data_IF_320080312892
#
_entry.id   IF_320080312892
#
_cell.length_a   1.000
_cell.length_b   1.000
_cell.length_c   1.000
_cell.angle_alpha   90.00
_cell.angle_beta   90.00
_cell.angle_gamma   90.00
#
_symmetry.space_group_name_H-M   'P 1'
#
loop_
_entity.id
_entity.type
_entity.pdbx_description
1 polymer ?
#
# COMPACT_ATOMS: atom_id res chain seq x y z
N UNK A 1 5.12 4.14 3.94
CA UNK A 1 3.90 4.88 2.79
C UNK A 1 4.53 6.30 2.73
N UNK A 2 4.88 7.24 3.64
CA UNK A 2 5.71 8.64 3.48
C UNK A 2 6.69 8.61 1.97
N UNK A 3 7.44 7.81 2.24
CA UNK A 3 8.47 7.27 0.99
C UNK A 3 7.90 7.22 -0.38
N UNK A 4 6.75 6.55 -0.40
CA UNK A 4 6.31 6.57 -1.97
C UNK A 4 5.78 7.93 -2.13
N UNK A 5 5.26 8.64 -1.39
CA UNK A 5 4.30 9.65 -1.24
C UNK A 5 5.27 10.99 -1.70
N UNK A 6 6.38 11.10 -1.06
CA UNK A 6 7.46 11.49 -1.67
C UNK A 6 8.18 11.26 -2.70
N UNK A 7 8.54 10.24 -2.86
CA UNK A 7 9.02 9.44 -4.33
C UNK A 7 7.99 9.84 -5.51
N UNK A 8 6.30 10.22 -5.82
CA UNK A 8 5.26 10.83 -6.24
C UNK A 8 5.54 12.34 -6.66
N UNK A 9 5.37 12.74 -5.51
CA UNK A 9 5.26 14.53 -5.78
C UNK A 9 7.15 14.83 -6.02
N UNK A 10 8.19 13.99 -5.58
CA UNK A 10 9.41 15.15 -5.33
C UNK A 10 10.33 14.72 -7.13
N UNK A 11 10.72 13.10 -6.44
CA UNK A 11 11.33 11.90 -7.44
C UNK A 11 10.97 11.90 -9.24
N UNK A 12 9.56 11.87 -9.08
CA UNK A 12 9.01 10.98 -10.81
C UNK A 12 9.04 12.19 -11.67
N UNK A 13 8.96 13.89 -11.32
CA UNK A 13 8.60 14.53 -12.08
C UNK A 13 10.11 15.20 -12.43
N UNK A 14 10.76 14.84 -11.93
CA UNK A 14 13.13 14.68 -11.90
C UNK A 14 12.88 14.14 -13.17
N UNK A 15 12.72 12.29 -13.09
CA UNK A 15 12.85 11.50 -13.56
C UNK A 15 12.25 11.84 -15.13
N UNK A 16 10.64 11.39 -14.94
CA UNK A 16 10.18 11.91 -16.34
C UNK A 16 10.64 13.21 -16.96
N UNK A 17 11.12 14.18 -16.94
CA UNK A 17 11.78 15.46 -17.30
C UNK A 17 13.25 14.79 -17.68
N UNK A 18 13.71 13.97 -17.81
CA UNK A 18 15.32 13.54 -18.16
C UNK A 18 14.84 12.16 -19.16
N UNK A 19 13.65 11.68 -19.41
CA UNK A 19 12.96 10.97 -20.25
C UNK A 19 12.42 11.67 -21.29
N UNK A 20 11.62 12.85 -20.82
CA UNK A 20 10.90 13.39 -22.05
C UNK A 20 12.56 14.05 -23.05
N UNK A 21 13.76 14.77 -22.14
CA UNK A 21 15.11 14.79 -22.95
C UNK A 21 15.75 14.30 -23.83
N UNK A 22 15.54 12.79 -23.42
CA UNK A 22 16.34 11.87 -24.30
C UNK A 22 15.85 11.43 -25.20
N UNK A 23 13.95 11.46 -25.38
CA UNK A 23 13.15 11.13 -26.66
C UNK A 23 12.90 12.40 -27.22
N UNK A 24 13.52 13.87 -26.78
CA UNK A 24 13.54 14.87 -28.18
C UNK A 24 15.18 14.81 -28.72
N UNK A 25 15.91 14.41 -27.76
CA UNK A 25 17.15 14.56 -29.06
C UNK A 25 17.31 13.53 -29.91
N UNK A 26 16.04 12.64 -30.09
CA UNK A 26 16.32 11.52 -31.17
C UNK A 26 16.01 11.57 -32.34
N UNK A 27 16.85 11.60 -33.36
CA UNK A 27 16.48 12.33 -34.31
C UNK A 27 15.37 11.51 -35.13
N UNK A 28 15.15 10.44 -35.20
CA UNK A 28 14.39 9.15 -35.50
C UNK A 28 13.18 8.74 -34.45
N UNK A 29 11.93 9.75 -34.55
CA UNK A 29 10.96 9.07 -33.52
C UNK A 29 9.77 8.88 -34.19
N UNK A 30 9.35 8.67 -35.57
CA UNK A 30 8.26 7.97 -35.86
C UNK A 30 8.81 6.49 -36.87
N UNK A 31 9.72 6.04 -36.34
CA UNK A 31 10.49 4.36 -36.98
C UNK A 31 9.45 3.44 -35.73
N UNK A 32 9.53 2.26 -36.30
CA UNK A 32 9.16 1.45 -35.57
C UNK A 32 9.85 0.91 -34.71
N UNK A 33 10.99 1.08 -34.91
CA UNK A 33 12.33 0.89 -33.57
C UNK A 33 12.16 1.55 -32.72
N UNK A 34 11.63 3.27 -33.12
CA UNK A 34 11.39 4.46 -32.09
C UNK A 34 10.44 3.97 -30.86
N UNK A 35 9.12 2.95 -31.73
CA UNK A 35 7.61 2.56 -30.77
C UNK A 35 8.31 1.84 -29.67
N UNK A 36 8.91 0.69 -30.36
CA UNK A 36 9.58 0.07 -29.15
C UNK A 36 10.53 0.27 -27.83
N UNK A 37 11.39 1.23 -28.53
CA UNK A 37 12.27 1.69 -27.40
C UNK A 37 11.23 2.79 -26.46
N UNK A 38 9.87 3.48 -26.72
CA UNK A 38 9.65 3.96 -25.83
C UNK A 38 8.35 3.31 -25.18
N UNK A 39 7.88 2.28 -25.54
CA UNK A 39 7.07 1.10 -25.04
C UNK A 39 8.19 0.28 -24.10
N UNK A 40 9.31 -0.05 -24.29
CA UNK A 40 10.37 -0.58 -22.84
C UNK A 40 10.38 0.84 -22.03
N UNK A 41 10.68 2.00 -22.44
CA UNK A 41 10.71 2.66 -21.15
C UNK A 41 9.55 3.11 -20.80
N UNK A 42 8.71 3.13 -21.20
CA UNK A 42 7.00 3.66 -20.49
C UNK A 42 7.25 2.16 -19.28
N UNK A 43 7.44 0.50 -19.34
CA UNK A 43 7.03 -0.36 -19.20
C UNK A 43 8.26 -0.23 -18.21
N UNK A 44 9.53 0.34 -17.79
CA UNK A 44 10.26 0.26 -16.75
C UNK A 44 10.01 1.44 -15.73
N UNK A 45 9.22 2.44 -16.38
CA UNK A 45 8.76 3.54 -15.64
C UNK A 45 7.81 3.03 -15.07
N UNK A 46 6.49 2.39 -15.38
CA UNK A 46 5.54 1.97 -14.82
C UNK A 46 5.87 0.49 -13.84
N UNK A 47 6.86 -0.17 -14.02
CA UNK A 47 7.42 -1.22 -13.12
C UNK A 47 8.21 -0.28 -11.74
N UNK A 48 8.72 0.62 -12.10
CA UNK A 48 9.27 1.32 -10.85
C UNK A 48 8.09 1.70 -10.04
N UNK A 49 7.16 2.53 -10.51
CA UNK A 49 6.09 2.74 -9.84
C UNK A 49 5.15 1.90 -9.29
N UNK A 50 5.30 0.59 -9.36
CA UNK A 50 4.45 -0.02 -9.29
C UNK A 50 4.91 -1.21 -7.73
N UNK A 51 6.85 -1.36 -8.35
CA UNK A 51 7.37 -2.58 -7.63
C UNK A 51 7.15 -2.47 -6.24
N UNK A 52 6.31 -1.54 -5.19
CA UNK A 52 5.98 -1.91 -3.96
C UNK A 52 4.89 -1.56 -3.52
N UNK A 53 3.78 -1.17 -3.92
CA UNK A 53 2.86 -1.81 -4.09
C UNK A 53 2.03 -2.58 -4.23
N UNK A 54 2.34 -4.28 -4.30
CA UNK A 54 2.05 -5.29 -3.83
C UNK A 54 2.12 -5.47 -2.24
N UNK A 55 3.47 -5.35 -2.09
CA UNK A 55 3.78 -5.45 -0.47
C UNK A 55 3.10 -4.49 0.57
N UNK A 56 2.90 -3.01 0.05
CA UNK A 56 2.29 -2.33 0.85
C UNK A 56 0.55 -3.20 0.94
N UNK A 57 -0.03 -3.48 -0.07
CA UNK A 57 -0.72 -3.86 -0.09
C UNK A 57 -1.18 -5.37 0.86
N UNK A 58 -0.55 -6.12 1.44
CA UNK A 58 -0.10 -7.10 1.87
C UNK A 58 -0.05 -7.29 3.27
N UNK A 59 0.70 -5.87 3.47
CA UNK A 59 1.03 -5.90 4.89
C UNK A 59 -0.35 -5.15 5.58
N UNK A 60 -1.19 -4.15 4.88
CA UNK A 60 -2.43 -3.77 5.34
C UNK A 60 -3.34 -5.04 5.60
N UNK A 61 -3.72 -5.93 4.37
CA UNK A 61 -4.40 -6.91 4.69
C UNK A 61 -4.13 -7.79 6.02
N UNK A 62 -2.66 -8.01 6.43
CA UNK A 62 -2.21 -8.78 7.43
C UNK A 62 -2.87 -7.89 8.78
N UNK A 63 -2.75 -6.76 9.05
CA UNK A 63 -3.34 -5.88 10.02
C UNK A 63 -4.27 -6.67 10.51
N UNK A 64 -5.85 -6.73 10.10
CA UNK A 64 -6.98 -7.20 10.99
C UNK A 64 -6.77 -8.85 11.46
N UNK A 65 -6.02 -9.39 10.17
CA UNK A 65 -5.32 -11.08 10.84
C UNK A 65 -4.72 -10.84 12.21
N UNK A 66 -3.89 -9.87 12.28
CA UNK A 66 -2.85 -9.69 13.67
C UNK A 66 -4.08 -9.45 14.73
N UNK A 67 -4.85 -8.75 14.15
CA UNK A 67 -6.04 -8.54 15.63
C UNK A 67 -6.87 -9.46 15.90
N UNK A 68 -7.03 -10.30 14.71
CA UNK A 68 -8.00 -11.18 15.29
C UNK A 68 -7.42 -13.05 15.65
N UNK A 69 -5.86 -12.34 15.76
CA UNK A 69 -4.79 -13.44 16.73
C UNK A 69 -4.86 -12.72 17.90
N UNK A 70 -4.75 -11.22 18.35
CA UNK A 70 -4.50 -10.57 19.74
C UNK A 70 -6.16 -11.25 20.39
N UNK A 71 -7.66 -11.45 19.75
CA UNK A 71 -8.87 -11.65 20.30
C UNK A 71 -8.23 -13.17 20.85
N UNK A 72 -7.66 -13.84 19.83
CA UNK A 72 -7.82 -15.25 20.82
C UNK A 72 -6.94 -15.49 22.22
N UNK A 73 -5.65 -14.61 22.05
CA UNK A 73 -4.90 -14.82 22.97
C UNK A 73 -5.46 -14.23 24.30
N UNK A 74 -6.46 -13.20 23.78
CA UNK A 74 -6.99 -12.42 24.73
C UNK A 74 -7.86 -13.62 25.62
N UNK A 75 -8.28 -14.19 24.55
CA UNK A 75 -9.63 -15.67 25.00
C UNK A 75 -8.99 -15.98 25.91
N UNK A 76 -8.30 -16.70 25.71
CA UNK A 76 -7.01 -18.08 26.39
C UNK A 76 -7.00 -17.24 27.53
N UNK A 77 -6.59 -15.70 28.05
CA UNK A 77 -6.01 -15.70 29.20
C UNK A 77 -7.59 -15.23 29.88
N UNK A 78 -9.09 -15.53 29.40
CA UNK A 78 -10.33 -14.96 30.35
C UNK A 78 -10.74 -17.01 30.44
N UNK A 79 -10.31 -17.57 29.97
CA UNK A 79 -10.38 -19.33 30.53
C UNK A 79 -9.58 -19.25 31.30
N UNK A 80 -8.27 -18.95 31.52
CA UNK A 80 -7.08 -19.19 32.23
C UNK A 80 -7.67 -18.46 33.85
N UNK A 81 -8.11 -16.88 34.00
CA UNK A 81 -9.19 -16.66 35.07
C UNK A 81 -10.60 -17.63 35.42
N UNK A 82 -10.66 -17.71 34.57
CA UNK A 82 -11.93 -19.12 34.98
C UNK A 82 -11.18 -19.86 35.78
N UNK A 83 -10.17 -20.78 35.09
CA UNK A 83 -10.08 -21.96 35.88
C UNK A 83 -9.13 -21.86 36.78
N UNK A 84 -8.90 -20.95 37.33
CA UNK A 84 -8.55 -20.22 38.79
C UNK A 84 -9.28 -19.84 39.45
N UNK A 85 -10.48 -18.98 39.76
CA UNK A 85 -11.14 -18.22 40.10
C UNK A 85 -12.63 -18.95 40.20
N UNK A 86 -12.66 -19.74 39.41
CA UNK A 86 -13.94 -20.43 38.93
C UNK A 86 -15.24 -19.47 38.28
N UNK A 87 -16.40 -19.63 37.96
CA UNK A 87 -17.20 -18.60 37.79
C UNK A 87 -17.86 -17.78 38.78
N UNK A 88 -17.41 -17.45 40.34
CA UNK A 88 -17.44 -16.62 40.88
C UNK A 88 -16.72 -15.47 40.70
N UNK A 89 -16.12 -14.77 39.56
CA UNK A 89 -16.02 -13.20 39.14
C UNK A 89 -16.25 -13.05 38.15
N UNK A 90 -17.65 -13.22 37.67
CA UNK A 90 -18.28 -12.28 36.22
C UNK A 90 -18.01 -10.77 35.93
N UNK A 91 -17.23 -10.00 36.80
CA UNK A 91 -16.41 -8.79 36.45
C UNK A 91 -15.26 -8.97 35.63
N UNK A 92 -14.43 -9.81 36.46
CA UNK A 92 -13.07 -10.19 35.73
C UNK A 92 -12.94 -11.04 34.61
N UNK A 93 -14.15 -11.69 34.67
CA UNK A 93 -14.17 -12.11 32.40
C UNK A 93 -15.02 -11.72 31.76
N UNK A 94 -15.91 -10.35 32.02
CA UNK A 94 -16.40 -9.32 31.23
C UNK A 94 -15.28 -8.64 30.90
N UNK A 95 -14.50 -7.69 31.95
CA UNK A 95 -13.36 -7.54 31.56
C UNK A 95 -12.03 -8.04 30.67
N UNK A 96 -11.39 -9.39 30.53
CA UNK A 96 -11.27 -9.90 29.79
C UNK A 96 -11.80 -9.87 28.33
N UNK A 97 -12.89 -10.43 28.49
CA UNK A 97 -13.55 -10.41 27.04
C UNK A 97 -13.37 -8.86 26.38
N UNK A 98 -13.78 -7.91 26.72
CA UNK A 98 -13.48 -6.51 26.35
C UNK A 98 -12.25 -5.88 26.07
N UNK A 99 -11.06 -6.72 26.72
CA UNK A 99 -10.08 -6.50 26.37
C UNK A 99 -9.34 -7.54 25.11
N UNK A 100 -10.29 -8.43 25.00
CA UNK A 100 -9.75 -9.21 23.62
C UNK A 100 -10.01 -8.51 22.62
N UNK A 101 -11.21 -7.93 22.78
CA UNK A 101 -11.68 -7.31 21.42
C UNK A 101 -11.21 -5.89 21.01
N UNK A 102 -9.80 -5.39 21.45
CA UNK A 102 -9.20 -4.19 21.66
C UNK A 102 -8.34 -4.41 20.50
N UNK A 103 -7.83 -5.66 20.08
CA UNK A 103 -6.77 -5.85 19.33
C UNK A 103 -7.26 -5.50 17.90
N UNK A 104 -8.40 -6.58 17.90
CA UNK A 104 -9.44 -6.66 16.80
C UNK A 104 -9.98 -5.28 16.23
N UNK A 105 -10.20 -4.28 17.07
CA UNK A 105 -10.81 -2.95 16.71
C UNK A 105 -9.68 -2.04 15.98
N UNK A 106 -7.91 -2.35 16.96
CA UNK A 106 -6.88 -1.68 16.18
C UNK A 106 -6.76 -1.97 15.14
N UNK A 107 -6.31 -3.47 14.85
CA UNK A 107 -6.22 -3.94 13.36
C UNK A 107 -7.28 -3.44 12.63
N UNK A 108 -8.28 -3.40 12.56
CA UNK A 108 -9.59 -2.91 11.36
C UNK A 108 -9.14 -1.48 11.13
N UNK A 109 -9.17 -0.54 11.98
CA UNK A 109 -8.47 1.06 12.21
C UNK A 109 -7.63 1.11 11.26
N UNK A 110 -6.62 0.78 11.48
CA UNK A 110 -5.24 0.51 10.94
C UNK A 110 -5.58 0.08 9.90
N UNK A 111 -5.98 -1.47 9.35
CA UNK A 111 -6.35 -1.45 7.96
C UNK A 111 -7.25 -0.53 7.13
N UNK A 112 -8.14 -0.11 7.89
CA UNK A 112 -8.75 0.99 6.88
C UNK A 112 -8.29 2.05 6.16
N UNK A 113 -7.57 2.63 7.39
CA UNK A 113 -6.22 3.93 6.98
C UNK A 113 -5.92 3.63 6.27
N UNK A 114 -4.78 2.50 6.10
CA UNK A 114 -3.75 1.87 5.52
C UNK A 114 -4.60 1.89 3.59
N UNK A 115 -5.60 1.04 3.58
CA UNK A 115 -6.93 1.26 2.62
C UNK A 115 -6.47 2.09 1.87
N UNK A 116 -7.18 3.17 2.46
CA UNK A 116 -7.47 4.49 1.77
C UNK A 116 -6.15 4.95 1.29
N UNK A 117 -4.91 5.35 2.14
CA UNK A 117 -4.02 5.64 1.60
C UNK A 117 -3.42 5.01 0.33
N UNK A 118 -3.07 3.70 0.41
CA UNK A 118 -3.16 3.14 -0.56
C UNK A 118 -4.04 3.44 -2.28
N UNK A 119 -5.42 3.26 -1.27
CA UNK A 119 -6.38 3.62 -3.16
C UNK A 119 -5.71 4.85 -3.84
N UNK A 120 -5.23 6.09 -2.52
CA UNK A 120 -4.60 7.22 -3.30
C UNK A 120 -2.99 7.41 -3.65
N UNK A 121 -2.49 6.60 -3.69
CA UNK A 121 -1.41 6.25 -4.08
C UNK A 121 -1.40 5.28 -5.31
N UNK A 122 -2.09 4.57 -5.27
CA UNK A 122 -2.04 4.11 -6.93
C UNK A 122 -3.53 4.62 -8.04
N UNK A 123 -4.23 5.89 -7.38
CA UNK A 123 -4.64 6.62 -8.29
C UNK A 123 -3.25 7.92 -8.60
N UNK A 124 -2.76 8.08 -8.01
CA UNK A 124 -1.51 8.75 -8.36
C UNK A 124 -0.86 8.29 -9.53
N UNK A 125 -0.18 7.22 -8.65
CA UNK A 125 0.73 6.23 -9.51
C UNK A 125 -0.05 6.05 -10.65
N UNK A 126 -1.49 5.81 -11.43
CA UNK A 126 -2.03 5.79 -12.71
C UNK A 126 -1.89 6.90 -13.40
N UNK A 127 -2.14 7.87 -12.97
CA UNK A 127 -2.29 9.37 -13.53
C UNK A 127 -0.90 10.35 -13.55
N UNK A 128 0.34 9.74 -12.93
CA UNK A 128 1.37 10.00 -13.39
C UNK A 128 2.12 9.22 -14.26
N UNK A 129 1.45 7.80 -14.49
CA UNK A 129 1.73 6.94 -15.81
C UNK A 129 1.07 7.65 -17.09
N UNK A 130 -0.55 7.65 -17.04
CA UNK A 130 -1.23 8.66 -17.95
C UNK A 130 -0.16 9.62 -18.59
N UNK A 131 0.20 10.53 -17.73
CA UNK A 131 0.69 12.06 -17.97
C UNK A 131 1.99 11.55 -18.99
N UNK A 132 2.65 10.69 -18.30
CA UNK A 132 4.17 10.44 -19.54
C UNK A 132 3.80 9.63 -20.62
N UNK A 133 2.82 8.70 -20.30
CA UNK A 133 2.12 8.26 -21.83
C UNK A 133 1.99 9.32 -23.11
N UNK A 134 1.16 10.66 -22.48
CA UNK A 134 0.58 11.56 -23.22
C UNK A 134 1.77 12.30 -23.59
N UNK A 135 2.71 12.79 -22.89
CA UNK A 135 3.53 14.06 -23.15
C UNK A 135 4.77 12.94 -24.78
N UNK A 136 5.08 11.62 -24.45
CA UNK A 136 5.53 11.07 -25.20
C UNK A 136 5.12 10.55 -26.68
N UNK A 137 3.40 11.25 -26.29
CA UNK A 137 2.51 10.70 -27.98
C UNK A 137 2.03 11.73 -28.57
N UNK A 138 2.01 13.20 -27.94
CA UNK A 138 1.64 14.21 -28.18
C UNK A 138 3.12 15.10 -29.10
N UNK A 139 4.40 14.64 -29.36
CA UNK A 139 5.33 14.89 -30.07
C UNK A 139 5.64 13.77 -31.22
#
# INVERSE_FOLDING_TARGET
>A
MVERLWYLWRIFPKRSASLERHWQQRSDRSSTTARYVRQAWLSVARQRLERFMPLIRVLIAMCPLLGLLGTVSGMIQVFDVLSVSGTGNPRAMAAGVSRATVPTMAGMVIAISGLFFLARLDAQSRLAMQRLTDRLHHE
#
